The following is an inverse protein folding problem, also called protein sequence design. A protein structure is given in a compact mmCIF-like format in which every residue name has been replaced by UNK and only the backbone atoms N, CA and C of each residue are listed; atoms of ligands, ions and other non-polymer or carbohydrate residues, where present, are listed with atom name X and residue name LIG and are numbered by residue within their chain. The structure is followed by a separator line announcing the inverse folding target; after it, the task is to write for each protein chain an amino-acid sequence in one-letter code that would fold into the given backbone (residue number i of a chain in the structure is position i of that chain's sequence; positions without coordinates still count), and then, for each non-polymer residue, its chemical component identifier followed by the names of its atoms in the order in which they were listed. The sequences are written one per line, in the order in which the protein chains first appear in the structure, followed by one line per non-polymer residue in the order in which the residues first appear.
data_IF_678044318877
#
_entry.id   IF_678044318877
#
_cell.length_a   1.000
_cell.length_b   1.000
_cell.length_c   1.000
_cell.angle_alpha   90.00
_cell.angle_beta   90.00
_cell.angle_gamma   90.00
#
_symmetry.space_group_name_H-M   'P 1'
#
loop_
_entity.id
_entity.type
_entity.pdbx_description
1 polymer ?
#
# COMPACT_ATOMS: atom_id res chain seq x y z
N UNK A 1 11.24 -7.23 8.70
CA UNK A 1 9.64 -6.70 8.42
C UNK A 1 9.86 -5.19 8.29
N UNK A 2 9.00 -5.25 6.92
CA UNK A 2 8.99 -3.94 6.36
C UNK A 2 7.76 -3.39 6.14
N UNK A 3 7.21 -1.88 5.88
CA UNK A 3 5.99 -1.76 5.69
C UNK A 3 5.77 -1.81 4.51
N UNK A 4 4.53 -2.06 3.80
CA UNK A 4 4.09 -2.16 2.19
C UNK A 4 2.47 -1.14 2.54
N UNK A 5 2.84 0.15 1.68
CA UNK A 5 1.44 0.70 1.35
C UNK A 5 1.12 0.78 -0.05
N UNK A 6 0.15 0.07 -0.43
CA UNK A 6 -0.39 0.32 -1.71
C UNK A 6 -1.14 1.42 -2.64
N UNK A 7 -0.99 1.88 -3.36
CA UNK A 7 -1.82 2.73 -3.74
C UNK A 7 -3.09 1.95 -4.88
N UNK A 8 -4.22 2.10 -4.75
CA UNK A 8 -5.02 1.73 -5.66
C UNK A 8 -4.97 1.31 -7.29
N UNK A 9 -4.42 2.48 -7.33
CA UNK A 9 -3.39 1.99 -9.08
C UNK A 9 -2.74 0.89 -8.74
N UNK A 10 -1.96 0.85 -8.08
CA UNK A 10 -0.74 -0.78 -7.79
C UNK A 10 -1.74 -1.85 -7.63
N UNK A 11 -2.49 -1.71 -7.57
CA UNK A 11 -3.65 -3.14 -7.23
C UNK A 11 -4.31 -3.67 -8.33
N UNK A 12 -4.66 -2.48 -9.19
CA UNK A 12 -5.33 -2.72 -10.34
C UNK A 12 -4.67 -3.00 -11.91
N UNK A 13 -4.88 -4.30 -12.45
CA UNK A 13 -3.59 -4.37 -13.67
C UNK A 13 -4.60 -4.10 -14.61
N UNK A 14 -4.76 -2.63 -15.02
CA UNK A 14 -5.89 -2.31 -16.22
C UNK A 14 -5.55 -1.15 -16.39
N UNK A 15 -6.84 -0.48 -17.37
CA UNK A 15 -6.90 0.94 -17.99
C UNK A 15 -5.87 1.50 -19.23
N UNK A 16 -5.44 2.28 -18.73
CA UNK A 16 -4.07 3.34 -19.96
C UNK A 16 -2.80 2.67 -19.60
N UNK A 17 -2.65 1.68 -18.60
CA UNK A 17 -1.16 1.24 -18.18
C UNK A 17 -0.41 0.47 -19.19
N UNK A 18 0.92 0.61 -19.10
CA UNK A 18 1.30 -0.43 -20.00
C UNK A 18 1.21 -1.68 -19.45
N UNK A 19 1.19 -3.07 -20.69
CA UNK A 19 1.69 -4.24 -20.42
C UNK A 19 2.56 -4.53 -19.49
N UNK A 20 3.56 -3.76 -19.41
CA UNK A 20 4.54 -4.04 -18.60
C UNK A 20 3.93 -3.84 -17.36
N UNK A 21 3.70 -2.44 -17.02
CA UNK A 21 2.91 -2.17 -15.42
C UNK A 21 2.35 -3.32 -15.28
N UNK A 22 1.22 -4.02 -16.37
CA UNK A 22 0.07 -5.01 -15.76
C UNK A 22 0.55 -5.65 -15.56
N UNK A 23 1.44 -6.48 -16.29
CA UNK A 23 2.65 -8.00 -15.60
C UNK A 23 3.19 -7.57 -14.30
N UNK A 24 3.48 -6.34 -14.10
CA UNK A 24 4.29 -6.42 -12.98
C UNK A 24 3.24 -6.16 -11.69
N UNK A 25 1.94 -5.59 -11.71
CA UNK A 25 0.99 -5.68 -10.86
C UNK A 25 0.51 -7.05 -10.62
N UNK A 26 0.63 -8.31 -11.74
CA UNK A 26 0.30 -9.28 -11.73
C UNK A 26 0.68 -10.25 -10.62
N UNK A 27 2.30 -10.03 -10.93
CA UNK A 27 3.41 -10.47 -10.16
C UNK A 27 3.60 -10.46 -9.05
N UNK A 28 3.59 -9.00 -8.96
CA UNK A 28 3.78 -8.68 -7.18
C UNK A 28 2.77 -8.73 -6.68
N UNK A 29 1.03 -9.30 -6.76
CA UNK A 29 0.05 -9.90 -6.50
C UNK A 29 0.46 -11.51 -6.41
N UNK A 30 1.36 -12.34 -7.03
CA UNK A 30 1.85 -13.23 -6.59
C UNK A 30 2.61 -13.59 -5.58
N UNK A 31 3.55 -12.99 -5.79
CA UNK A 31 5.00 -12.18 -4.86
C UNK A 31 4.06 -12.38 -3.28
N UNK A 32 3.45 -11.47 -2.76
CA UNK A 32 2.82 -10.87 -1.98
C UNK A 32 1.74 -11.74 -1.18
N UNK A 33 0.77 -12.62 -1.67
CA UNK A 33 -0.05 -13.65 -0.70
C UNK A 33 1.24 -15.09 0.64
N UNK A 34 2.29 -14.55 0.03
CA UNK A 34 3.22 -15.36 0.62
C UNK A 34 4.32 -14.60 1.67
N UNK A 35 4.15 -13.40 1.64
CA UNK A 35 5.37 -12.55 2.25
C UNK A 35 4.81 -12.48 3.52
N UNK A 36 5.77 -13.40 4.34
CA UNK A 36 5.79 -13.38 5.94
C UNK A 36 6.56 -12.23 6.54
N UNK A 37 7.76 -11.57 5.83
CA UNK A 37 8.12 -9.97 6.05
C UNK A 37 7.70 -9.05 5.98
N UNK A 38 6.59 -8.75 5.44
CA UNK A 38 5.71 -7.41 5.33
C UNK A 38 4.58 -7.01 6.20
N UNK A 39 4.35 -5.91 6.23
CA UNK A 39 2.92 -5.47 6.87
C UNK A 39 2.42 -4.19 6.11
N UNK A 40 1.43 -4.87 5.54
CA UNK A 40 0.26 -3.96 4.64
C UNK A 40 -0.35 -2.68 5.44
N UNK A 41 0.20 -1.56 5.56
CA UNK A 41 -0.57 -0.24 5.85
C UNK A 41 -1.64 0.19 5.64
N UNK A 42 -2.80 0.37 5.98
CA UNK A 42 -4.16 0.99 6.15
C UNK A 42 -4.41 1.76 6.35
N UNK A 43 -5.48 2.86 6.40
CA UNK A 43 -6.51 4.25 6.47
C UNK A 43 -7.73 3.66 6.73
N UNK A 44 -8.42 3.99 7.44
CA UNK A 44 -10.48 4.02 7.08
C UNK A 44 -10.50 4.35 5.74
N UNK A 45 -10.14 5.75 5.70
CA UNK A 45 -10.10 6.42 4.50
C UNK A 45 -9.80 5.76 3.47
N UNK A 46 -8.69 4.95 3.08
CA UNK A 46 -8.29 4.31 1.91
C UNK A 46 -8.42 2.96 2.18
N UNK A 47 -9.40 2.07 2.87
CA UNK A 47 -10.11 0.77 2.85
C UNK A 47 -11.46 1.16 1.69
N UNK A 48 -12.31 2.48 1.84
CA UNK A 48 -13.28 2.82 1.57
C UNK A 48 -12.87 3.26 0.13
N UNK A 49 -11.85 3.83 -0.39
CA UNK A 49 -11.35 4.02 -1.52
C UNK A 49 -11.42 2.49 -2.37
N UNK A 50 -10.83 1.52 -1.88
CA UNK A 50 -10.47 -0.25 -2.48
C UNK A 50 -11.57 -0.88 -2.96
N UNK A 51 -12.77 -0.04 -1.88
CA UNK A 51 -14.10 -0.37 -2.07
C UNK A 51 -15.09 -0.37 -3.35
N UNK A 52 -15.08 1.25 -3.18
CA UNK A 52 -15.36 1.94 -4.75
C UNK A 52 -14.91 0.98 -5.92
N UNK A 53 -13.36 0.92 -6.00
CA UNK A 53 -12.83 -0.07 -6.93
C UNK A 53 -13.02 -1.30 -6.95
N UNK A 54 -13.75 -1.51 -5.91
CA UNK A 54 -13.69 -3.76 -6.21
C UNK A 54 -14.50 -3.72 -7.53
N UNK A 55 -15.42 -3.46 -8.23
CA UNK A 55 -16.41 -3.51 -9.22
C UNK A 55 -15.53 -3.36 -10.24
N UNK A 56 -14.34 -2.17 -10.58
CA UNK A 56 -13.11 -2.36 -11.69
C UNK A 56 -12.74 -3.56 -11.56
N UNK A 57 -11.88 -3.76 -10.28
CA UNK A 57 -11.03 -5.02 -10.04
C UNK A 57 -11.70 -6.47 -10.55
N UNK A 58 -12.84 -6.58 -10.31
CA UNK A 58 -13.66 -7.80 -10.59
C UNK A 58 -14.05 -7.25 -12.15
N UNK A 59 -13.76 -6.85 -13.05
CA UNK A 59 -13.79 -6.84 -14.78
C UNK A 59 -12.24 -7.54 -15.11
N UNK A 60 -11.32 -7.67 -14.68
CA UNK A 60 -10.14 -8.03 -15.01
C UNK A 60 -9.74 -9.53 -13.84
N UNK A 61 -10.77 -10.57 -14.05
CA UNK A 61 -10.89 -11.81 -14.04
C UNK A 61 -9.62 -12.40 -15.09
N UNK A 62 -8.89 -13.56 -14.84
CA UNK A 62 -8.12 -14.03 -13.64
C UNK A 62 -7.85 -12.38 -12.37
N UNK A 63 -8.23 -12.60 -11.25
CA UNK A 63 -7.39 -11.69 -10.64
C UNK A 63 -6.02 -12.67 -10.01
N UNK A 64 -4.98 -12.28 -9.71
CA UNK A 64 -3.74 -12.18 -9.00
C UNK A 64 -4.02 -12.87 -7.54
N UNK A 65 -3.51 -14.02 -7.03
CA UNK A 65 -3.61 -14.33 -5.81
C UNK A 65 -4.47 -13.64 -4.47
N UNK A 66 -3.32 -12.66 -4.25
CA UNK A 66 -3.32 -11.87 -3.55
C UNK A 66 -4.82 -10.65 -3.94
N UNK A 67 -4.93 -10.38 -5.06
CA UNK A 67 -6.21 -9.33 -4.90
C UNK A 67 -7.28 -10.16 -4.94
N UNK A 68 -7.38 -11.22 -5.47
CA UNK A 68 -8.60 -11.99 -5.33
C UNK A 68 -8.63 -12.39 -3.97
N UNK A 69 -8.08 -12.86 -2.72
CA UNK A 69 -8.32 -12.61 -1.40
C UNK A 69 -8.27 -11.31 -0.77
N UNK A 70 -7.63 -9.98 -1.32
CA UNK A 70 -7.70 -8.71 -0.62
C UNK A 70 -9.46 -7.90 -0.80
N UNK A 71 -9.79 -8.80 -2.25
CA UNK A 71 -11.14 -8.57 -2.43
C UNK A 71 -12.23 -9.15 -1.63
N UNK A 72 -12.19 -10.26 -0.84
CA UNK A 72 -13.04 -10.91 -0.18
C UNK A 72 -12.64 -10.18 1.30
N UNK A 73 -11.67 -10.26 1.55
CA UNK A 73 -11.14 -9.60 2.59
C UNK A 73 -11.34 -8.09 3.02
N UNK A 74 -11.78 -7.52 1.90
CA UNK A 74 -12.30 -5.63 2.35
C UNK A 74 -13.84 -5.56 2.75
N UNK A 75 -14.05 -6.49 3.19
CA UNK A 75 -15.63 -6.55 3.80
C UNK A 75 -15.04 -6.64 5.16
N UNK A 76 -14.33 -7.55 5.58
CA UNK A 76 -13.54 -7.65 7.11
C UNK A 76 -12.67 -6.09 7.63
N UNK A 77 -12.09 -6.10 6.57
CA UNK A 77 -11.56 -4.47 6.53
C UNK A 77 -12.30 -3.71 7.15
N UNK A 78 -13.86 -3.22 6.32
CA UNK A 78 -14.67 -2.21 6.78
C UNK A 78 -15.32 -2.46 8.09
N UNK A 79 -15.57 -3.95 8.09
CA UNK A 79 -16.30 -4.14 9.60
C UNK A 79 -15.51 -3.78 10.56
N UNK A 80 -13.75 -3.68 10.57
CA UNK A 80 -12.56 -3.34 11.29
C UNK A 80 -12.70 -2.09 11.96
N UNK A 81 -13.27 -1.37 10.79
CA UNK A 81 -12.68 0.13 10.54
C UNK A 81 -14.43 0.85 11.10
N UNK A 82 -15.17 0.01 10.96
CA UNK A 82 -16.68 0.51 12.12
C UNK A 82 -16.81 -0.26 13.32
N UNK A 83 -15.91 -1.08 13.92
CA UNK A 83 -16.10 -1.48 15.05
C UNK A 83 -15.22 -0.57 16.26
N UNK A 84 -15.29 -0.83 17.35
CA UNK A 84 -14.52 -0.08 18.33
C UNK A 84 -13.10 -0.50 18.48
N UNK A 85 -12.57 1.08 19.46
CA UNK A 85 -10.99 1.47 19.31
C UNK A 85 -10.49 -0.05 19.25
N UNK A 86 -10.80 -1.27 19.81
CA UNK A 86 -10.08 -2.06 20.47
C UNK A 86 -9.32 -3.59 19.21
N UNK A 87 -10.01 -3.13 18.11
CA UNK A 87 -9.54 -3.94 16.74
C UNK A 87 -8.63 -2.69 15.43
N UNK A 88 -8.90 -1.83 16.06
CA UNK A 88 -7.85 -0.88 15.33
C UNK A 88 -6.61 -0.92 15.78
N UNK A 89 -5.46 -0.33 14.86
CA UNK A 89 -4.19 -0.63 15.51
C UNK A 89 -4.06 -2.09 16.16
N UNK A 90 -4.26 -3.14 15.83
CA UNK A 90 -3.82 -4.58 15.77
C UNK A 90 -3.60 -4.99 14.65
N UNK A 91 -2.60 -5.75 14.57
CA UNK A 91 -1.69 -6.31 13.66
C UNK A 91 -2.33 -7.85 13.13
N UNK A 92 -3.44 -7.76 12.48
CA UNK A 92 -4.47 -8.88 11.33
C UNK A 92 -3.60 -9.34 10.50
N UNK A 93 -4.00 -10.70 10.22
CA UNK A 93 -3.85 -11.24 8.57
C UNK A 93 -4.90 -11.05 7.87
N UNK A 94 -4.52 -10.43 6.81
CA UNK A 94 -5.31 -10.23 5.85
C UNK A 94 -4.57 -10.39 4.37
N UNK A 95 -5.97 -11.31 3.29
CA UNK A 95 -5.01 -12.51 2.61
C UNK A 95 -4.14 -13.04 2.01
N UNK A 96 -3.30 -13.52 3.41
CA UNK A 96 -2.04 -14.04 3.55
C UNK A 96 -0.96 -13.57 4.37
N UNK A 97 -1.26 -11.78 4.43
CA UNK A 97 -0.41 -10.85 4.57
C UNK A 97 -0.74 -10.41 6.06
N UNK A 98 0.41 -9.84 6.98
CA UNK A 98 0.38 -9.10 8.17
C UNK A 98 -0.41 -7.22 7.60
N UNK A 99 -1.56 -7.14 8.39
CA UNK A 99 -2.14 -5.47 7.82
C UNK A 99 -2.32 -5.26 9.22
N UNK A 100 -2.18 -3.63 9.08
CA UNK A 100 -2.41 -2.66 10.12
C UNK A 100 -3.29 -1.56 9.53
N UNK A 101 -4.50 -1.69 10.21
CA UNK A 101 -5.24 -0.20 10.54
C UNK A 101 -5.09 0.84 11.48
N UNK A 102 -4.14 1.87 10.86
CA UNK A 102 -3.86 2.98 11.52
C UNK A 102 -4.51 4.04 11.97
N UNK A 103 -4.88 4.52 12.98
CA UNK A 103 -5.59 5.39 13.46
C UNK A 103 -5.78 6.74 12.77
N UNK A 104 -7.44 7.10 12.51
CA UNK A 104 -7.37 8.14 12.10
C UNK A 104 -6.53 9.22 12.22
N UNK A 105 -6.64 9.60 13.55
CA UNK A 105 -5.68 11.06 14.02
C UNK A 105 -4.23 10.69 14.02
N UNK A 106 -3.91 9.68 13.70
CA UNK A 106 -2.10 9.51 13.17
C UNK A 106 -1.84 9.79 11.57
N UNK A 107 -2.84 9.64 10.80
CA UNK A 107 -2.44 9.68 9.20
C UNK A 107 -2.89 10.94 8.91
N UNK A 108 -3.76 12.15 9.77
CA UNK A 108 -4.25 13.41 9.68
C UNK A 108 -3.62 14.15 10.40
N UNK A 109 -2.18 13.67 11.42
CA UNK A 109 -1.51 14.56 11.70
C UNK A 109 -0.54 15.01 11.04
N UNK A 110 -0.05 14.67 9.64
CA UNK A 110 0.76 14.32 8.45
C UNK A 110 -0.28 15.78 7.54
N UNK A 111 0.39 16.93 7.38
CA UNK A 111 0.14 17.65 6.72
C UNK A 111 1.22 17.66 5.18
N UNK A 112 0.20 17.31 4.13
CA UNK A 112 0.30 16.83 3.01
C UNK A 112 -0.02 18.04 1.74
N UNK A 113 -0.89 18.85 2.00
CA UNK A 113 -1.32 19.46 1.65
C UNK A 113 -0.89 20.71 0.34
N UNK A 114 0.46 20.76 0.23
CA UNK A 114 1.39 20.97 -0.28
C UNK A 114 2.62 21.01 -1.14
N UNK A 115 2.11 19.58 -1.20
CA UNK A 115 3.80 18.61 -1.69
C UNK A 115 3.20 18.35 -3.43
N UNK A 116 2.20 19.36 -3.77
CA UNK A 116 2.39 18.92 -5.33
C UNK A 116 1.18 18.05 -5.90
N UNK A 117 0.87 17.27 -5.13
CA UNK A 117 -0.49 16.73 -5.08
C UNK A 117 -1.86 16.41 -4.88
N UNK A 118 -2.58 16.56 -5.57
CA UNK A 118 -4.13 17.22 -5.76
C UNK A 118 -5.06 16.39 -5.19
N UNK A 119 -5.10 14.95 -5.41
CA UNK A 119 -6.05 14.07 -5.12
C UNK A 119 -5.89 13.45 -3.66
N UNK A 120 -7.32 13.56 -3.19
CA UNK A 120 -6.85 13.12 -2.11
C UNK A 120 -6.71 12.05 -1.13
N UNK A 121 -6.97 11.01 -2.42
CA UNK A 121 -6.58 9.47 -2.61
C UNK A 121 -4.65 9.26 -2.20
N UNK A 122 -4.50 10.60 -3.52
CA UNK A 122 -2.74 9.95 -3.23
C UNK A 122 -2.13 10.66 -1.81
N UNK A 123 -2.51 12.00 -1.31
CA UNK A 123 -2.41 12.45 0.06
C UNK A 123 -2.61 11.64 0.75
N UNK A 124 -3.67 10.66 0.76
CA UNK A 124 -3.95 9.99 2.27
C UNK A 124 -3.23 8.49 1.88
N UNK A 125 -2.55 8.40 0.56
CA UNK A 125 -1.73 6.93 0.77
C UNK A 125 -0.15 7.26 1.43
N UNK A 126 0.14 8.67 1.10
CA UNK A 126 1.61 9.48 1.27
C UNK A 126 1.29 9.78 2.92
N UNK A 127 0.83 9.92 3.67
CA UNK A 127 0.01 10.43 5.17
C UNK A 127 0.31 8.75 5.42
N UNK A 128 -0.56 7.65 4.69
CA UNK A 128 -0.57 6.25 5.45
C UNK A 128 1.08 6.00 5.67
N UNK A 129 2.03 5.92 4.52
CA UNK A 129 3.74 5.92 5.07
C UNK A 129 4.17 6.62 5.68
N UNK A 130 4.20 8.30 6.06
CA UNK A 130 4.78 8.67 6.85
C UNK A 130 4.59 8.34 8.28
N UNK A 131 3.21 7.63 8.38
CA UNK A 131 2.49 6.82 9.85
C UNK A 131 3.28 6.10 10.25
N UNK A 132 3.62 5.23 9.04
CA UNK A 132 3.49 3.56 9.16
C UNK A 132 5.38 3.97 9.16
N UNK A 133 6.19 5.09 8.81
CA UNK A 133 7.92 4.78 8.75
C UNK A 133 8.06 5.14 10.10
N UNK A 134 7.06 5.76 11.54
CA UNK A 134 7.36 5.73 12.42
C UNK A 134 7.66 4.46 13.36
N UNK A 135 7.01 3.06 12.67
CA UNK A 135 6.98 1.49 13.42
C UNK A 135 8.01 0.82 12.24
N UNK A 136 8.19 1.56 11.47
CA UNK A 136 9.13 -0.03 10.51
C UNK A 136 10.39 0.71 9.82
N UNK A 137 11.58 0.09 9.66
CA UNK A 137 12.70 0.26 9.47
C UNK A 137 12.79 0.93 8.02
N UNK A 138 11.94 0.56 6.99
CA UNK A 138 11.79 0.29 5.69
C UNK A 138 10.27 0.27 5.71
N UNK A 139 9.97 1.24 4.42
CA UNK A 139 8.48 1.57 4.10
C UNK A 139 8.71 1.31 2.11
N UNK A 140 7.52 0.52 1.78
CA UNK A 140 7.82 0.82 0.27
C UNK A 140 5.85 1.51 0.17
N UNK A 141 6.18 2.77 -0.63
CA UNK A 141 4.62 3.34 -0.67
C UNK A 141 4.87 2.62 -2.39
N UNK A 142 3.88 1.82 -2.95
CA UNK A 142 3.53 1.86 -4.59
C UNK A 142 2.71 1.98 -5.11
N UNK A 143 3.17 2.82 -5.96
CA UNK A 143 2.07 3.70 -6.70
C UNK A 143 2.25 2.96 -8.02
N UNK A 144 1.27 2.89 -9.13
CA UNK A 144 1.02 2.62 -10.54
C UNK A 144 1.03 4.25 -11.20
N UNK A 145 0.41 5.24 -10.58
CA UNK A 145 0.05 6.72 -10.89
C UNK A 145 1.17 7.59 -11.31
N UNK A 146 1.49 7.98 -12.72
CA UNK A 146 2.48 8.85 -13.09
C UNK A 146 2.31 10.20 -12.37
N UNK A 147 1.14 10.80 -12.22
CA UNK A 147 0.88 11.86 -11.82
C UNK A 147 1.62 12.05 -10.01
N UNK A 148 1.25 10.82 -9.62
CA UNK A 148 1.43 10.82 -7.89
C UNK A 148 3.25 10.45 -7.66
N UNK A 149 3.85 10.11 -9.19
CA UNK A 149 5.63 10.18 -9.12
C UNK A 149 6.30 11.17 -9.69
N UNK A 150 5.12 11.35 -10.31
CA UNK A 150 6.31 13.20 -11.14
C UNK A 150 5.78 14.43 -10.08
N UNK A 151 4.86 14.52 -9.54
CA UNK A 151 4.34 15.95 -9.28
C UNK A 151 4.52 16.24 -7.49
N UNK A 152 4.84 14.79 -7.06
CA UNK A 152 5.07 14.61 -5.66
C UNK A 152 6.49 15.33 -5.66
N UNK A 153 6.74 16.81 -4.49
CA UNK A 153 7.33 17.02 -4.18
C UNK A 153 8.24 17.05 -3.12
N UNK A 154 9.08 15.89 -3.50
CA UNK A 154 10.05 15.33 -2.47
C UNK A 154 10.74 16.10 -1.35
N UNK A 155 11.38 17.19 -2.02
CA UNK A 155 12.48 18.23 -1.46
C UNK A 155 11.43 18.24 -0.12
N UNK A 156 10.39 19.24 -0.55
CA UNK A 156 9.34 19.94 0.33
C UNK A 156 9.08 18.76 1.57
N UNK A 157 9.06 17.30 1.00
CA UNK A 157 8.21 16.53 2.37
C UNK A 157 9.23 15.99 3.04
N UNK A 158 10.42 16.43 2.50
CA UNK A 158 12.08 15.47 3.22
C UNK A 158 12.06 16.80 4.40
N UNK A 159 11.91 18.20 3.88
CA UNK A 159 12.07 19.32 4.78
C UNK A 159 10.98 19.22 5.97
N UNK A 160 9.99 18.82 5.90
CA UNK A 160 8.92 18.65 6.80
C UNK A 160 9.14 17.49 7.74
N UNK A 161 9.16 16.33 7.09
CA UNK A 161 9.38 15.23 7.63
C UNK A 161 10.40 13.98 7.65
N UNK A 162 11.38 14.60 7.85
CA UNK A 162 12.95 14.09 7.22
C UNK A 162 13.19 12.70 7.55
N UNK A 163 12.59 12.55 9.36
CA UNK A 163 13.01 11.01 10.24
C UNK A 163 12.04 9.51 9.40
N UNK A 164 10.75 9.83 8.55
CA UNK A 164 10.02 9.24 8.03
C UNK A 164 10.52 9.46 6.88
N UNK A 165 10.78 10.09 5.86
CA UNK A 165 11.04 10.27 4.37
C UNK A 165 12.21 9.52 4.70
N UNK A 166 13.43 9.12 5.05
CA UNK A 166 14.69 8.47 5.10
C UNK A 166 14.56 6.86 5.14
N UNK A 167 13.11 6.75 5.36
CA UNK A 167 12.89 5.18 5.43
C UNK A 167 11.76 4.64 4.40
N UNK A 168 11.68 5.78 3.58
CA UNK A 168 10.42 6.05 2.70
C UNK A 168 10.94 5.43 1.37
N UNK A 169 10.64 4.55 0.96
CA UNK A 169 11.23 4.52 -0.88
C UNK A 169 9.30 4.53 -1.51
N UNK A 170 9.79 5.56 -2.30
CA UNK A 170 8.38 5.20 -3.48
C UNK A 170 8.42 4.86 -4.98
N UNK A 171 8.08 3.64 -5.32
CA UNK A 171 8.31 2.80 -6.16
C UNK A 171 7.23 2.08 -7.11
N UNK A 172 7.35 2.20 -8.18
CA UNK A 172 6.41 1.41 -9.28
C UNK A 172 6.17 -0.20 -9.04
N UNK A 173 5.44 -0.67 -9.56
CA UNK A 173 4.94 -2.24 -9.85
C UNK A 173 6.13 -2.63 -9.73
N UNK A 174 6.83 -1.93 -11.39
CA UNK A 174 7.77 -2.55 -12.31
C UNK A 174 9.04 -2.35 -11.88
N UNK A 175 9.89 -1.31 -10.59
CA UNK A 175 11.12 -1.50 -10.40
C UNK A 175 11.46 -2.38 -10.04
N UNK A 176 12.35 -2.34 -11.03
CA UNK A 176 13.47 -3.83 -10.99
C UNK A 176 14.31 -4.07 -9.45
N UNK A 177 14.10 -3.16 -8.67
CA UNK A 177 14.68 -3.22 -7.60
C UNK A 177 13.81 -3.52 -6.12
N UNK A 178 12.43 -3.13 -6.34
CA UNK A 178 11.72 -3.25 -5.77
C UNK A 178 11.23 -4.93 -5.79
N UNK A 179 10.92 -5.10 -6.88
CA UNK A 179 10.44 -6.92 -7.38
C UNK A 179 11.75 -7.46 -6.90
N UNK A 180 12.65 -7.13 -6.74
CA UNK A 180 14.09 -8.53 -7.04
C UNK A 180 13.92 -8.32 -5.34
N UNK A 181 13.51 -7.11 -4.12
CA UNK A 181 13.50 -7.38 -3.05
C UNK A 181 12.39 -8.19 -2.44
N UNK A 182 10.97 -8.00 -3.54
CA UNK A 182 9.80 -8.93 -2.40
C UNK A 182 10.31 -10.42 -3.33
N UNK A 183 11.36 -10.29 -3.91
CA UNK A 183 11.41 -11.86 -4.59
C UNK A 183 12.57 -12.13 -3.55
N UNK A 184 13.42 -11.74 -3.12
CA UNK A 184 14.78 -12.26 -1.81
C UNK A 184 13.18 -12.51 -0.64
N UNK A 185 13.11 -11.53 -0.35
CA UNK A 185 11.97 -11.42 0.81
C UNK A 185 10.70 -12.46 0.75
N UNK A 186 10.23 -13.28 -0.14
CA UNK A 186 9.85 -14.32 -0.38
C UNK A 186 10.77 -15.98 -0.52
N UNK A 187 11.90 -16.02 -0.70
CA UNK A 187 12.42 -16.77 -0.76
C UNK A 187 13.21 -17.15 0.87
N UNK A 188 13.41 -16.87 1.54
CA UNK A 188 13.58 -16.99 2.60
C UNK A 188 12.71 -18.02 3.99
N UNK A 189 13.60 -19.46 4.15
CA UNK A 189 12.46 -20.10 4.45
C UNK A 189 12.57 -19.76 6.17
N UNK A 190 11.17 -20.13 6.01
CA UNK A 190 10.57 -19.95 7.73
C UNK A 190 11.66 -20.80 9.16
N UNK A 191 12.15 -19.78 9.49
CA UNK A 191 12.73 -20.90 10.60
C UNK A 191 11.49 -20.89 11.27
N UNK A 192 11.78 -22.26 11.71
CA UNK A 192 10.81 -22.97 12.41
C UNK A 192 11.06 -22.50 13.72
#
# INVERSE_FOLDING_TARGET
MFGLVLDPSALIPCGEKSEEVKEAIREMGRLLINLKCATLYFSSYLIKVYWTKKEELKRHHPLPPFQARFLIALSELIRITQSSRGLLCKINLIAGVKSHVLEKTRVESYDVSDVGLTEEEDREVLRIALASALRQKKVFLVSADRHFLQDLNWNKLLRKYRAECQRIEIVAPNDPNFMNFLIACSSEPSIA
#
